data_IF_496775813598
#
_entry.id   IF_496775813598
#
_cell.length_a   1.000
_cell.length_b   1.000
_cell.length_c   1.000
_cell.angle_alpha   90.00
_cell.angle_beta   90.00
_cell.angle_gamma   90.00
#
_symmetry.space_group_name_H-M   'P 1'
#
loop_
_entity.id
_entity.type
_entity.pdbx_description
1 polymer ?
#
# COMPACT_ATOMS: atom_id res chain seq x y z
N UNK A 1 -6.65 -14.99 6.77
CA UNK A 1 -7.76 -14.77 5.94
C UNK A 1 -7.12 -15.42 4.51
N UNK A 2 -7.72 -16.75 4.27
CA UNK A 2 -6.84 -17.05 2.56
C UNK A 2 -6.56 -15.94 1.73
N UNK A 3 -5.49 -15.68 1.05
CA UNK A 3 -5.11 -14.70 0.10
C UNK A 3 -4.42 -13.63 0.97
N UNK A 4 -4.23 -13.77 2.17
CA UNK A 4 -3.88 -12.17 3.01
C UNK A 4 -2.53 -12.71 4.28
N UNK A 5 -1.38 -11.99 3.97
CA UNK A 5 -0.22 -12.03 5.18
C UNK A 5 -0.95 -11.71 6.26
N UNK A 6 -1.86 -10.70 6.32
CA UNK A 6 -2.79 -9.78 7.15
C UNK A 6 -1.07 -8.64 8.15
N UNK A 7 -0.18 -8.46 7.44
CA UNK A 7 0.86 -8.01 8.06
C UNK A 7 1.36 -6.90 7.08
N UNK A 8 1.98 -5.78 7.63
CA UNK A 8 2.74 -4.97 6.83
C UNK A 8 3.55 -4.84 7.17
N UNK A 9 4.86 -4.49 6.27
CA UNK A 9 6.01 -3.57 6.59
C UNK A 9 6.62 -2.51 6.95
N UNK A 10 6.45 -1.72 7.60
CA UNK A 10 6.69 -0.50 7.84
C UNK A 10 8.55 0.04 7.74
N UNK A 11 8.51 1.13 7.15
CA UNK A 11 10.00 1.25 7.32
C UNK A 11 10.33 2.98 7.47
N UNK A 12 10.90 3.68 8.12
CA UNK A 12 10.95 4.14 8.60
C UNK A 12 12.74 5.02 7.80
N UNK A 13 13.24 5.66 6.44
CA UNK A 13 14.10 5.91 5.81
C UNK A 13 14.95 7.18 6.79
N UNK A 14 14.04 7.91 7.50
CA UNK A 14 15.23 8.74 8.24
C UNK A 14 15.38 8.12 9.42
N UNK A 15 14.75 6.91 10.07
CA UNK A 15 15.79 6.40 11.16
C UNK A 15 16.41 5.18 10.68
N UNK A 16 16.12 4.61 9.71
CA UNK A 16 16.36 3.19 9.29
C UNK A 16 15.34 2.08 10.47
N UNK A 17 14.46 2.10 11.03
CA UNK A 17 13.93 1.56 11.82
C UNK A 17 13.21 0.94 10.91
N UNK A 18 12.31 -0.43 11.10
CA UNK A 18 11.84 -1.64 10.11
C UNK A 18 11.09 -2.84 11.21
N UNK A 19 10.22 -2.23 11.10
CA UNK A 19 8.69 -2.89 11.93
C UNK A 19 8.23 -3.29 11.16
N UNK A 20 6.83 -4.34 11.37
CA UNK A 20 5.71 -5.36 11.23
C UNK A 20 4.42 -5.07 11.67
N UNK A 21 3.28 -4.49 11.50
CA UNK A 21 2.63 -4.24 12.01
C UNK A 21 1.09 -4.57 11.28
N UNK A 22 0.30 -4.83 11.89
CA UNK A 22 -1.36 -5.79 11.60
C UNK A 22 -1.92 -4.30 11.31
N UNK A 23 -3.07 -4.56 10.37
CA UNK A 23 -3.99 -4.00 9.95
C UNK A 23 -4.94 -4.67 10.41
N UNK A 24 -6.58 -4.04 10.31
CA UNK A 24 -8.46 -4.70 10.47
C UNK A 24 -9.18 -3.86 9.59
N UNK A 25 -8.21 -3.93 8.31
CA UNK A 25 -9.22 -3.41 7.27
C UNK A 25 -9.57 -4.28 6.04
N UNK A 26 -8.85 -5.87 6.22
CA UNK A 26 -8.82 -6.43 5.15
C UNK A 26 -10.03 -7.26 4.37
N UNK A 27 -10.99 -7.03 5.72
CA UNK A 27 -12.09 -7.87 5.32
C UNK A 27 -13.31 -7.10 4.81
N UNK A 28 -12.94 -5.47 5.30
CA UNK A 28 -13.93 -4.15 4.37
C UNK A 28 -13.17 -3.90 3.18
N UNK A 29 -11.79 -3.57 3.10
CA UNK A 29 -11.02 -2.94 2.33
C UNK A 29 -10.40 -3.80 1.29
N UNK A 30 -10.59 -5.53 1.02
CA UNK A 30 -10.16 -6.06 -0.02
C UNK A 30 -8.76 -6.27 -0.20
N UNK A 31 -7.91 -5.06 0.17
CA UNK A 31 -6.42 -5.44 0.05
C UNK A 31 -5.95 -4.09 -1.61
N UNK A 32 -4.81 -4.04 -1.84
CA UNK A 32 -4.33 -3.30 -2.70
C UNK A 32 -4.43 -1.78 -2.48
N UNK A 33 -5.25 -1.16 -3.41
CA UNK A 33 -5.99 0.34 -2.84
C UNK A 33 -6.65 0.60 -1.87
N UNK A 34 -7.48 -0.36 -1.86
CA UNK A 34 -8.83 -0.25 -0.63
C UNK A 34 -7.68 -0.36 0.68
N UNK A 35 -6.97 -0.76 1.13
CA UNK A 35 -6.56 -0.93 2.50
C UNK A 35 -5.15 -0.40 2.23
N UNK A 36 -4.45 -0.08 1.15
CA UNK A 36 -3.58 1.28 0.84
C UNK A 36 -4.00 2.98 0.94
N UNK A 37 -5.37 2.71 0.67
CA UNK A 37 -5.97 4.06 0.79
C UNK A 37 -6.68 4.46 2.53
N UNK A 38 -7.26 3.51 3.05
CA UNK A 38 -7.26 3.48 4.50
C UNK A 38 -6.25 3.86 5.82
N UNK A 39 -4.82 2.96 5.40
CA UNK A 39 -3.91 3.94 5.41
C UNK A 39 -3.64 5.12 5.36
N UNK A 40 -3.80 5.32 4.10
CA UNK A 40 -3.35 6.82 3.49
C UNK A 40 -4.07 7.71 4.32
N UNK A 41 -5.59 7.44 4.94
CA UNK A 41 -6.32 8.38 5.26
C UNK A 41 -5.90 8.35 6.83
N UNK A 42 -5.30 7.82 6.73
CA UNK A 42 -4.55 7.94 8.82
C UNK A 42 -3.09 8.60 8.74
N UNK A 43 -2.27 8.54 7.60
CA UNK A 43 -1.04 9.13 7.48
C UNK A 43 -0.59 9.80 6.65
N UNK A 44 -1.00 10.05 5.59
CA UNK A 44 -1.00 10.77 4.56
C UNK A 44 -1.81 12.00 4.40
N UNK A 45 -1.23 13.01 5.80
CA UNK A 45 -1.99 14.46 5.95
C UNK A 45 -0.78 15.27 5.15
N UNK A 46 0.78 15.29 5.01
CA UNK A 46 1.18 15.87 5.26
C UNK A 46 1.80 16.53 3.45
N UNK A 47 2.49 17.55 3.66
CA UNK A 47 2.74 18.22 1.88
C UNK A 47 3.34 16.86 0.77
N UNK A 48 3.19 16.75 0.04
CA UNK A 48 4.10 15.68 -1.30
C UNK A 48 5.12 15.47 -0.87
N UNK A 49 6.12 16.52 -0.67
CA UNK A 49 7.13 16.31 -0.68
C UNK A 49 7.98 16.81 1.11
N UNK A 50 6.97 16.48 1.79
CA UNK A 50 7.31 16.20 3.17
C UNK A 50 7.87 14.73 3.79
N UNK A 51 9.01 14.79 4.56
CA UNK A 51 9.24 13.45 4.44
C UNK A 51 8.70 12.51 5.58
N UNK A 52 7.62 13.67 5.56
CA UNK A 52 6.57 12.49 6.55
C UNK A 52 5.39 12.08 5.31
N UNK A 53 5.52 12.59 3.87
CA UNK A 53 4.36 11.60 2.74
C UNK A 53 4.59 10.62 2.53
N UNK A 54 3.91 9.30 2.95
CA UNK A 54 4.12 7.98 2.98
C UNK A 54 4.05 7.75 1.48
N UNK A 55 4.93 6.59 1.40
CA UNK A 55 5.07 5.76 -0.12
C UNK A 55 4.55 4.46 0.27
N UNK A 56 3.43 4.25 0.01
CA UNK A 56 2.44 2.84 0.05
C UNK A 56 2.49 1.74 -0.92
N UNK A 57 3.14 0.74 -0.81
CA UNK A 57 3.42 -0.08 -1.59
C UNK A 57 2.25 -1.41 -1.47
N UNK A 58 1.63 -1.61 -2.17
CA UNK A 58 -0.01 -2.98 -1.57
C UNK A 58 -0.16 -3.90 -3.05
N UNK A 59 -0.32 -4.84 -2.72
CA UNK A 59 -1.21 -6.21 -3.45
C UNK A 59 -2.42 -6.39 -2.78
N UNK A 60 -2.91 -7.16 -3.88
CA UNK A 60 -4.35 -7.46 -3.66
C UNK A 60 -4.56 -9.10 -3.10
N UNK A 61 -5.84 -9.76 -2.43
CA UNK A 61 -5.50 -10.94 -2.26
C UNK A 61 -5.39 -12.15 -3.36
N UNK A 62 -5.43 -11.76 -4.42
CA UNK A 62 -5.12 -12.54 -5.33
C UNK A 62 -3.76 -12.90 -6.06
N UNK A 63 -2.89 -11.66 -5.63
CA UNK A 63 -1.53 -11.85 -6.00
C UNK A 63 -0.81 -12.73 -5.66
N UNK A 64 0.00 -13.37 -6.59
CA UNK A 64 0.79 -14.55 -6.03
C UNK A 64 0.26 -15.67 -6.26
N UNK A 65 -1.14 -15.84 -6.74
CA UNK A 65 -2.15 -16.64 -6.50
C UNK A 65 -2.10 -17.52 -8.21
N UNK A 66 -2.55 -18.82 -8.54
CA UNK A 66 -2.22 -19.17 -10.42
C UNK A 66 -4.16 -18.06 -10.82
N UNK A 67 -4.63 -17.49 -10.55
CA UNK A 67 -5.20 -17.17 -10.87
C UNK A 67 -4.75 -16.18 -12.03
N UNK A 68 -5.75 -15.78 -12.91
CA UNK A 68 -4.94 -15.26 -14.37
C UNK A 68 -5.00 -13.35 -14.11
N UNK A 69 -3.80 -12.92 -14.37
CA UNK A 69 -3.35 -11.50 -14.53
C UNK A 69 -3.35 -10.79 -13.04
N UNK A 70 -3.04 -12.05 -11.61
CA UNK A 70 -2.85 -10.98 -10.80
C UNK A 70 -1.64 -10.70 -10.68
N UNK A 71 -0.31 -10.32 -11.46
CA UNK A 71 0.48 -9.97 -10.68
C UNK A 71 0.44 -8.36 -10.60
N UNK A 72 0.07 -7.60 -10.49
CA UNK A 72 -0.28 -6.63 -10.07
C UNK A 72 -0.05 -5.96 -8.48
N UNK A 73 0.22 -4.64 -8.63
CA UNK A 73 0.58 -4.22 -7.20
C UNK A 73 0.13 -2.44 -7.62
N UNK A 74 -0.38 -1.97 -6.50
CA UNK A 74 -0.43 -0.34 -6.23
C UNK A 74 0.46 0.29 -5.67
N UNK A 75 0.67 1.41 -6.00
CA UNK A 75 1.75 2.88 -5.52
C UNK A 75 0.41 3.69 -5.15
N UNK A 76 0.80 3.97 -3.67
CA UNK A 76 -0.13 5.34 -3.10
C UNK A 76 0.48 6.10 -1.97
N UNK A 77 0.20 7.26 -2.70
CA UNK A 77 0.92 8.68 -1.73
C UNK A 77 0.29 9.66 -1.80
N UNK A 78 0.37 11.12 -1.28
CA UNK A 78 -0.06 12.42 -1.84
C UNK A 78 0.48 12.27 -3.06
N UNK A 79 -0.27 13.13 -3.81
CA UNK A 79 -0.10 13.29 -4.82
C UNK A 79 0.68 14.74 -5.10
N UNK A 80 1.73 15.02 -5.94
CA UNK A 80 2.28 16.46 -6.32
C UNK A 80 1.66 17.38 -6.85
N UNK A 81 0.99 16.61 -7.69
CA UNK A 81 0.39 17.58 -9.11
C UNK A 81 -0.76 17.77 -8.85
N UNK A 82 -1.66 16.56 -7.82
CA UNK A 82 -3.08 17.28 -7.55
C UNK A 82 -3.48 17.21 -5.67
N UNK A 83 -2.95 17.09 -4.99
CA UNK A 83 -2.39 17.07 -3.36
C UNK A 83 -3.87 16.37 -3.05
N UNK A 84 -4.49 15.43 -4.02
CA UNK A 84 -5.07 14.70 -3.44
C UNK A 84 -4.30 13.48 -3.04
N UNK A 85 -4.93 12.34 -3.35
CA UNK A 85 -4.90 11.00 -3.02
C UNK A 85 -4.32 10.45 -4.20
N UNK A 86 -2.86 10.17 -4.63
CA UNK A 86 -3.01 9.74 -5.46
C UNK A 86 -2.42 8.08 -5.58
N UNK A 87 -3.25 7.46 -6.73
CA UNK A 87 -2.93 6.34 -6.65
C UNK A 87 -2.16 5.52 -7.94
N UNK A 88 -1.31 4.67 -8.15
CA UNK A 88 -1.06 4.00 -9.72
C UNK A 88 -0.65 2.56 -9.76
N UNK A 89 -1.41 1.84 -10.23
CA UNK A 89 -1.09 0.68 -10.20
C UNK A 89 -0.51 0.13 -11.74
N UNK A 90 0.72 -0.96 -11.27
CA UNK A 90 1.78 -1.45 -12.40
C UNK A 90 1.38 -3.06 -12.03
N UNK A 91 2.04 -3.82 -13.62
CA UNK A 91 2.22 -5.50 -13.40
C UNK A 91 3.12 -5.53 -13.30
N UNK A 92 3.47 -7.24 -13.84
CA UNK A 92 4.90 -7.56 -14.13
C UNK A 92 5.17 -8.75 -12.55
N UNK A 93 6.10 -8.76 -12.40
CA UNK A 93 6.96 -9.79 -11.45
C UNK A 93 6.88 -9.21 -10.37
N UNK A 94 6.87 -7.80 -9.61
CA UNK A 94 7.52 -6.89 -8.73
C UNK A 94 6.19 -7.37 -7.25
N UNK A 95 5.11 -7.65 -7.87
CA UNK A 95 4.14 -7.70 -6.95
C UNK A 95 3.92 -9.40 -6.46
N UNK A 96 4.37 -10.25 -7.09
CA UNK A 96 4.17 -11.77 -7.34
C UNK A 96 4.76 -12.38 -6.36
#
# INVERSE_FOLDING_TARGET
MPGYWNNILYIDLTTGEIWNQEVDAWEEYIGGVGVGAYIFSKIGKEDPFSEKNPIIIMTGPLVGTAFPNTGRHEIISRSPLTNLLGESNSGGHFGY
#
